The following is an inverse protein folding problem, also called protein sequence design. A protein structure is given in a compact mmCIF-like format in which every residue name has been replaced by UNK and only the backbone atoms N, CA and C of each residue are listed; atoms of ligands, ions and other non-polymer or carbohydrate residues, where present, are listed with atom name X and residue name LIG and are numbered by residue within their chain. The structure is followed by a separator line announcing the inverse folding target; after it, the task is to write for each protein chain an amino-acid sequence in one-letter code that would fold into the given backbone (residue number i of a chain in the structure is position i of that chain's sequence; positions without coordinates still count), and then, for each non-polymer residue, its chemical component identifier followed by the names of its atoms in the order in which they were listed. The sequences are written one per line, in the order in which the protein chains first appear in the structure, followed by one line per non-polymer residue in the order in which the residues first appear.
data_IF_955430953054
#
_entry.id   IF_955430953054
#
_cell.length_a   1.000
_cell.length_b   1.000
_cell.length_c   1.000
_cell.angle_alpha   90.00
_cell.angle_beta   90.00
_cell.angle_gamma   90.00
#
_symmetry.space_group_name_H-M   'P 1'
#
loop_
_entity.id
_entity.type
_entity.pdbx_description
1 polymer ?
#
# COMPACT_ATOMS: atom_id res chain seq x y z
N UNK A 1 -5.73 10.79 12.61
CA UNK A 1 -4.53 10.90 11.28
C UNK A 1 -3.56 11.01 12.39
N UNK A 2 -3.14 11.42 13.34
CA UNK A 2 -2.32 11.54 13.96
C UNK A 2 -1.26 10.41 14.20
N UNK A 3 -2.42 9.61 14.75
CA UNK A 3 -1.97 8.49 15.34
C UNK A 3 -1.38 7.20 14.10
N UNK A 4 -2.03 7.70 13.40
CA UNK A 4 -1.75 7.08 11.44
C UNK A 4 -0.42 7.53 11.37
N UNK A 5 0.01 8.86 11.69
CA UNK A 5 1.75 9.55 10.88
C UNK A 5 2.51 8.57 11.89
N UNK A 6 2.57 8.70 13.03
CA UNK A 6 2.99 8.49 14.22
C UNK A 6 3.59 6.80 14.07
N UNK A 7 2.69 6.26 13.79
CA UNK A 7 2.34 4.51 13.78
C UNK A 7 3.59 4.38 12.48
N UNK A 8 2.87 4.91 11.26
CA UNK A 8 3.41 4.60 10.11
C UNK A 8 5.39 4.97 9.84
N UNK A 9 5.51 5.84 11.26
CA UNK A 9 7.11 6.66 10.66
C UNK A 9 7.67 5.25 11.89
N UNK A 10 7.14 4.66 12.61
CA UNK A 10 7.59 3.69 13.64
C UNK A 10 7.83 2.13 12.94
N UNK A 11 6.28 2.15 12.28
CA UNK A 11 6.52 0.95 11.15
C UNK A 11 7.74 0.84 10.46
N UNK A 12 7.90 2.45 9.41
CA UNK A 12 8.81 2.23 8.55
C UNK A 12 10.34 2.22 8.80
N UNK A 13 10.43 2.41 10.46
CA UNK A 13 11.89 2.45 10.99
C UNK A 13 11.72 0.66 10.85
N UNK A 14 11.07 -0.06 11.44
CA UNK A 14 11.02 -1.51 12.09
C UNK A 14 11.05 -2.32 10.68
N UNK A 15 10.20 -1.71 9.39
CA UNK A 15 10.39 -2.64 8.34
C UNK A 15 11.90 -2.38 7.88
N UNK A 16 13.09 -1.29 7.91
CA UNK A 16 13.77 -1.05 7.32
C UNK A 16 14.94 -2.28 7.99
N UNK A 17 14.37 -2.30 9.59
CA UNK A 17 15.57 -2.93 10.28
C UNK A 17 14.95 -4.46 9.78
N UNK A 18 14.15 -4.58 9.34
CA UNK A 18 13.24 -6.08 8.93
C UNK A 18 13.86 -6.85 7.43
N UNK A 19 13.49 -5.38 6.75
CA UNK A 19 14.55 -5.65 5.33
C UNK A 19 15.85 -5.94 5.38
N UNK A 20 16.72 -5.30 6.02
CA UNK A 20 17.84 -5.79 6.54
C UNK A 20 18.32 -7.14 6.69
N UNK A 21 17.23 -7.60 7.47
CA UNK A 21 17.85 -9.02 7.86
C UNK A 21 17.22 -9.71 6.97
N UNK A 22 15.79 -9.56 6.32
CA UNK A 22 15.28 -10.53 5.85
C UNK A 22 14.81 -10.15 4.11
N UNK A 23 16.29 -9.81 3.55
CA UNK A 23 16.43 -8.72 2.56
C UNK A 23 15.81 -9.27 1.40
N UNK A 24 15.74 -10.64 1.01
CA UNK A 24 15.20 -11.56 0.22
C UNK A 24 13.85 -12.25 -0.11
N UNK A 25 12.61 -11.48 0.66
CA UNK A 25 11.77 -12.22 1.15
C UNK A 25 10.76 -11.11 -0.16
N UNK A 26 9.98 -12.32 -0.46
CA UNK A 26 9.18 -11.81 -1.71
C UNK A 26 7.99 -11.23 -1.13
N UNK A 27 7.38 -9.97 -1.61
CA UNK A 27 6.28 -9.16 -1.22
C UNK A 27 4.81 -10.49 -0.48
N UNK A 28 4.32 -10.10 0.18
CA UNK A 28 3.23 -10.90 0.25
C UNK A 28 2.07 -10.20 0.01
N UNK A 29 0.95 -10.97 -0.26
CA UNK A 29 -0.16 -10.75 -0.99
C UNK A 29 -0.77 -9.38 -0.62
N UNK A 30 -0.99 -9.21 0.82
CA UNK A 30 -1.83 -7.87 1.46
C UNK A 30 -0.76 -6.25 1.17
N UNK A 31 0.31 -6.64 0.93
CA UNK A 31 1.68 -5.61 0.63
C UNK A 31 1.33 -5.25 -1.29
N UNK A 32 1.29 -6.29 -1.80
CA UNK A 32 1.38 -6.11 -3.09
C UNK A 32 -0.23 -5.23 -3.88
N UNK A 33 -1.29 -5.82 -3.15
CA UNK A 33 -2.58 -5.17 -3.02
C UNK A 33 -2.65 -3.98 -3.02
N UNK A 34 -2.21 -3.34 -1.74
CA UNK A 34 -2.00 -1.86 -1.41
C UNK A 34 -1.32 -1.01 -2.49
N UNK A 35 0.02 -1.81 -2.50
CA UNK A 35 1.12 -0.90 -2.60
C UNK A 35 0.41 -0.73 -4.88
N UNK A 36 -0.35 -2.04 -4.87
CA UNK A 36 -0.86 -1.64 -6.79
C UNK A 36 -2.12 -0.95 -6.24
N UNK A 37 -2.79 -0.52 -5.51
CA UNK A 37 -3.91 0.21 -5.30
C UNK A 37 -3.25 1.53 -5.08
N UNK A 38 -1.79 2.07 -4.56
CA UNK A 38 -1.24 3.16 -4.02
C UNK A 38 -0.70 3.83 -5.87
N UNK A 39 -0.20 3.19 -6.57
CA UNK A 39 0.24 3.12 -7.50
C UNK A 39 -0.77 3.53 -8.68
N UNK A 40 -2.15 2.26 -8.64
CA UNK A 40 -2.88 2.96 -9.68
C UNK A 40 -3.27 3.95 -9.46
N UNK A 41 -3.56 4.54 -8.00
CA UNK A 41 -4.73 6.01 -7.76
C UNK A 41 -4.11 6.85 -7.63
N UNK A 42 -1.81 7.26 -7.75
CA UNK A 42 -1.38 7.96 -7.03
C UNK A 42 0.10 8.29 -7.61
N UNK A 43 0.63 7.32 -8.41
CA UNK A 43 1.67 7.32 -8.83
C UNK A 43 2.00 8.24 -9.54
N UNK A 44 1.24 9.12 -10.32
CA UNK A 44 1.75 10.54 -10.85
C UNK A 44 1.57 11.92 -10.56
N UNK A 45 1.31 11.60 -8.89
CA UNK A 45 1.17 12.70 -8.00
C UNK A 45 2.06 12.83 -7.21
N UNK A 46 3.22 12.33 -6.98
CA UNK A 46 3.99 12.44 -5.87
C UNK A 46 4.05 11.31 -5.15
N UNK A 47 5.18 11.54 -3.93
CA UNK A 47 4.97 11.08 -2.75
C UNK A 47 4.08 11.25 -1.18
N UNK A 48 4.02 12.65 -1.97
CA UNK A 48 2.49 13.50 -1.48
C UNK A 48 1.12 12.64 -1.64
N UNK A 49 0.97 12.00 -2.75
CA UNK A 49 -0.13 11.64 -3.18
C UNK A 49 -0.56 10.49 -2.78
N UNK A 50 0.34 9.74 -2.84
CA UNK A 50 0.90 8.40 -2.87
C UNK A 50 0.40 7.69 -1.17
N UNK A 51 0.96 8.91 -0.27
CA UNK A 51 1.00 8.56 0.93
C UNK A 51 -0.22 8.82 0.97
N UNK A 52 -1.07 9.96 0.67
CA UNK A 52 -2.54 10.52 0.87
C UNK A 52 -3.45 8.94 0.43
N UNK A 53 -3.21 8.03 -0.37
CA UNK A 53 -4.18 7.18 -1.04
C UNK A 53 -3.84 5.63 0.66
N UNK A 54 -2.51 5.49 0.93
CA UNK A 54 -2.19 4.65 1.96
C UNK A 54 -2.55 5.05 3.31
N UNK A 55 -3.12 6.22 3.74
CA UNK A 55 -3.21 6.80 4.94
C UNK A 55 -4.96 6.34 4.91
N UNK A 56 -5.38 6.86 3.50
CA UNK A 56 -7.01 6.53 3.28
C UNK A 56 -7.40 5.22 3.96
N UNK A 57 -6.43 4.52 3.02
CA UNK A 57 -6.88 2.89 3.03
C UNK A 57 -6.79 2.19 4.46
N UNK A 58 -5.58 2.88 5.27
CA UNK A 58 -5.45 2.90 6.98
C UNK A 58 -6.53 2.90 7.67
N UNK A 59 -7.22 4.22 7.49
CA UNK A 59 -8.50 4.89 7.95
C UNK A 59 -9.36 4.27 7.52
N UNK A 60 -9.75 3.39 6.67
CA UNK A 60 -10.61 2.81 6.27
C UNK A 60 -10.63 1.56 7.03
N UNK A 61 -9.62 0.81 7.15
CA UNK A 61 -9.52 0.05 7.72
C UNK A 61 -9.72 -0.53 8.95
N UNK A 62 -9.33 0.56 9.91
CA UNK A 62 -9.66 0.85 11.06
C UNK A 62 -11.24 0.71 11.35
N UNK A 63 -11.69 1.98 10.66
CA UNK A 63 -13.23 2.51 10.78
C UNK A 63 -13.92 0.65 10.63
N UNK A 64 -13.79 0.26 9.89
CA UNK A 64 -14.35 -0.80 9.10
C UNK A 64 -14.61 -2.37 9.82
N UNK A 65 -13.19 -2.47 10.81
CA UNK A 65 -12.63 -3.59 11.02
C UNK A 65 -12.74 -4.24 10.02
N UNK A 66 -11.99 -3.96 8.67
CA UNK A 66 -11.40 -4.69 7.65
C UNK A 66 -10.12 -4.84 7.90
N UNK A 67 -9.42 -5.69 7.15
CA UNK A 67 -7.70 -5.57 6.41
C UNK A 67 -7.88 -4.50 5.31
N UNK A 68 -6.77 -4.39 4.93
CA UNK A 68 -6.15 -3.49 4.08
C UNK A 68 -6.62 -3.99 2.74
N UNK A 69 -6.46 -5.38 2.63
CA UNK A 69 -6.80 -6.11 1.59
C UNK A 69 -8.01 -6.07 1.06
N UNK A 70 -9.26 -6.07 2.24
CA UNK A 70 -11.11 -5.87 1.68
C UNK A 70 -11.01 -4.53 1.63
N UNK A 71 -10.48 -3.63 1.88
CA UNK A 71 -10.65 -2.49 1.74
C UNK A 71 -10.58 -1.87 -0.03
N UNK A 72 -9.21 -2.29 -0.07
CA UNK A 72 -8.62 -2.42 -1.28
C UNK A 72 -9.07 -3.00 -2.62
N UNK A 73 -10.34 -4.62 -2.36
CA UNK A 73 -10.69 -4.97 -3.19
C UNK A 73 -12.40 -4.66 -2.87
N UNK A 74 -12.74 -4.50 -2.29
CA UNK A 74 -14.46 -3.76 -2.15
C UNK A 74 -14.85 -3.22 -3.37
N UNK A 75 -15.36 -4.36 -3.95
CA UNK A 75 -16.65 -3.83 -5.57
C UNK A 75 -16.61 -2.18 -5.45
N UNK A 76 -16.05 -1.62 -5.95
CA UNK A 76 -16.91 -0.40 -6.55
C UNK A 76 -15.47 0.37 -5.47
N UNK A 77 -14.71 0.36 -4.97
CA UNK A 77 -14.15 0.97 -4.41
C UNK A 77 -12.72 1.85 -4.74
N UNK A 78 -11.83 0.95 -5.47
CA UNK A 78 -10.94 1.27 -6.13
C UNK A 78 -10.94 0.68 -7.65
N UNK A 79 -11.16 1.58 -8.66
CA UNK A 79 -11.75 1.30 -10.00
C UNK A 79 -10.45 0.62 -10.74
N UNK A 80 -9.05 0.72 -9.98
CA UNK A 80 -7.98 -0.47 -10.72
C UNK A 80 -8.28 -1.90 -10.48
N UNK A 81 -9.26 -1.89 -9.80
CA UNK A 81 -9.39 -3.68 -9.51
C UNK A 81 -10.59 -4.25 -10.44
N UNK A 82 -11.81 -3.62 -10.99
CA UNK A 82 -12.78 -3.76 -11.81
C UNK A 82 -12.17 -4.30 -12.85
N UNK A 83 -12.64 -5.95 -12.63
CA UNK A 83 -12.65 -6.99 -14.15
C UNK A 83 -10.94 -7.40 -13.97
N UNK A 84 -10.51 -6.85 -12.75
CA UNK A 84 -8.38 -6.88 -13.22
C UNK A 84 -8.03 -8.11 -11.46
N UNK A 85 -6.84 -8.75 -11.79
CA UNK A 85 -6.39 -9.41 -10.91
C UNK A 85 -4.86 -9.05 -10.69
N UNK A 86 -4.64 -9.45 -9.52
CA UNK A 86 -3.38 -9.22 -9.01
C UNK A 86 -1.88 -9.09 -10.38
N UNK A 87 -2.50 -10.41 -11.39
CA UNK A 87 -1.41 -10.66 -12.13
C UNK A 87 -1.93 -9.22 -13.53
N UNK A 88 -2.68 -8.88 -13.40
CA UNK A 88 -3.09 -8.11 -14.89
C UNK A 88 -2.38 -6.47 -14.22
N UNK A 89 -2.29 -6.44 -13.02
CA UNK A 89 -1.55 -5.07 -12.41
C UNK A 89 -0.23 -4.98 -11.46
N UNK A 90 0.19 -6.05 -11.79
CA UNK A 90 1.29 -6.18 -11.28
C UNK A 90 2.73 -5.54 -11.76
N UNK A 91 2.15 -5.31 -13.35
CA UNK A 91 3.28 -4.00 -13.89
C UNK A 91 3.84 -2.82 -12.99
N UNK A 92 2.76 -2.66 -12.41
CA UNK A 92 3.04 -1.26 -11.70
C UNK A 92 4.04 -1.09 -10.61
N UNK A 93 4.30 -2.47 -10.15
CA UNK A 93 5.69 -2.86 -9.11
C UNK A 93 7.01 -2.52 -9.13
N UNK A 94 6.86 -2.37 -11.28
CA UNK A 94 8.03 -2.00 -11.84
C UNK A 94 8.04 -0.64 -11.95
N UNK A 95 7.11 0.00 -11.69
CA UNK A 95 7.62 1.39 -12.24
C UNK A 95 8.46 2.07 -11.16
N UNK A 96 9.04 3.65 -11.31
CA UNK A 96 9.97 4.37 -10.34
C UNK A 96 9.39 4.59 -8.88
N UNK A 97 8.23 4.13 -8.91
CA UNK A 97 7.38 5.02 -7.65
C UNK A 97 7.18 4.01 -6.77
N UNK A 98 7.24 2.62 -7.30
CA UNK A 98 7.17 1.10 -6.91
C UNK A 98 7.56 0.76 -5.31
N UNK A 99 8.60 1.50 -4.95
CA UNK A 99 9.82 1.73 -4.27
C UNK A 99 8.84 2.21 -2.48
N UNK A 100 8.25 3.58 -2.90
CA UNK A 100 8.19 4.46 -2.13
C UNK A 100 6.44 3.82 -1.49
N UNK A 101 5.59 3.58 -2.25
CA UNK A 101 4.41 3.00 -2.54
C UNK A 101 4.50 1.12 -1.50
N UNK A 102 5.59 0.62 -2.11
CA UNK A 102 6.10 -0.77 -1.29
C UNK A 102 5.77 -0.15 0.03
N UNK A 103 6.55 1.00 0.56
CA UNK A 103 7.15 1.19 1.66
C UNK A 103 5.41 1.67 2.76
N UNK A 104 5.39 2.40 1.63
CA UNK A 104 3.64 2.92 2.16
C UNK A 104 3.12 1.73 3.01
N UNK A 105 2.53 0.43 1.93
CA UNK A 105 1.98 -0.25 1.78
C UNK A 105 2.04 -1.55 3.20
N UNK A 106 3.61 -1.57 3.26
CA UNK A 106 3.79 -2.18 4.39
C UNK A 106 3.64 -1.29 5.89
N UNK A 107 3.26 -0.49 6.02
CA UNK A 107 2.58 0.34 6.75
C UNK A 107 1.49 0.86 7.29
N UNK A 108 0.51 0.12 6.21
CA UNK A 108 -0.82 0.05 6.28
C UNK A 108 -1.48 -0.17 6.98
#
# INVERSE_FOLDING_TARGET
MRKIIITFAAAAYAFVSYAHTHKNHSLDRQTKIVAITILAEARGEGEAGMYAVGACIAQRAFERKQTPTEVCLKKWQFSCWNGKSIKDLEHLLKTPQAKYAITVAKNV
#
